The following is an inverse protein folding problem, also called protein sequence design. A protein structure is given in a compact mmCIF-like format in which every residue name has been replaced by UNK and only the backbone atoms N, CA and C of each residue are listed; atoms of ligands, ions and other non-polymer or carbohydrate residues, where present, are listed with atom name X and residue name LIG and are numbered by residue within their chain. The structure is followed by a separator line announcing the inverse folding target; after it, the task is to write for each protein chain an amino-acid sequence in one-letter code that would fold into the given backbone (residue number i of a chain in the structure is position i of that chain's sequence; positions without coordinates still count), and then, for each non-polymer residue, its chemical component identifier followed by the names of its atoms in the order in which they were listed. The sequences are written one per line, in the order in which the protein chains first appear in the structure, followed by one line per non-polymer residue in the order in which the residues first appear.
data_IF_346025874010
#
_entry.id   IF_346025874010
#
_cell.length_a   1.000
_cell.length_b   1.000
_cell.length_c   1.000
_cell.angle_alpha   90.00
_cell.angle_beta   90.00
_cell.angle_gamma   90.00
#
_symmetry.space_group_name_H-M   'P 1'
#
loop_
_entity.id
_entity.type
_entity.pdbx_description
1 polymer ?
#
# COMPACT_ATOMS: atom_id res chain seq x y z
N UNK A 1 12.14 8.36 10.00
CA UNK A 1 11.55 6.84 10.52
C UNK A 1 10.93 6.08 9.64
N UNK A 2 10.03 6.38 8.59
CA UNK A 2 9.42 5.54 7.86
C UNK A 2 10.77 5.68 6.88
N UNK A 3 11.30 6.93 6.41
CA UNK A 3 12.36 6.72 5.08
C UNK A 3 13.58 5.44 5.76
N UNK A 4 13.92 5.28 6.85
CA UNK A 4 14.85 4.64 7.28
C UNK A 4 14.64 3.38 7.45
N UNK A 5 13.32 3.02 7.49
CA UNK A 5 12.61 1.59 7.44
C UNK A 5 12.43 1.23 6.34
N UNK A 6 12.12 1.88 5.20
CA UNK A 6 11.78 1.67 3.97
C UNK A 6 13.58 1.13 3.02
N UNK A 7 14.37 1.77 3.80
CA UNK A 7 16.19 1.68 3.05
C UNK A 7 17.02 0.30 3.85
N UNK A 8 16.01 -0.13 4.93
CA UNK A 8 16.45 -1.44 5.83
C UNK A 8 15.86 -2.44 4.96
N UNK A 9 14.87 -2.34 4.50
CA UNK A 9 13.88 -3.09 3.72
C UNK A 9 15.38 -2.94 2.19
N UNK A 10 15.91 -2.26 1.46
CA UNK A 10 16.72 -1.88 0.51
C UNK A 10 14.90 -1.28 -0.39
N UNK A 11 14.53 -0.84 -0.14
CA UNK A 11 13.34 0.05 -1.12
C UNK A 11 13.40 1.45 -1.52
N UNK A 12 14.54 1.83 -0.55
CA UNK A 12 14.92 2.96 -1.03
C UNK A 12 16.62 3.45 -1.13
N UNK A 13 17.24 3.29 -2.14
CA UNK A 13 18.65 3.08 -2.14
C UNK A 13 19.25 4.97 -1.90
N UNK A 14 20.21 4.68 -0.81
CA UNK A 14 20.69 6.19 0.08
C UNK A 14 21.57 6.44 -1.42
N UNK A 15 21.83 7.46 -2.11
CA UNK A 15 22.54 7.83 -3.41
C UNK A 15 24.14 9.04 -2.39
N UNK A 16 23.78 9.31 -1.63
CA UNK A 16 25.16 10.21 -1.15
C UNK A 16 25.11 9.87 0.45
N UNK A 17 26.33 10.55 1.36
CA UNK A 17 25.89 11.12 2.45
C UNK A 17 26.39 12.92 2.58
N UNK A 18 25.55 13.26 3.16
CA UNK A 18 25.77 14.55 3.55
C UNK A 18 26.63 14.93 4.62
N UNK A 19 26.50 16.37 4.84
CA UNK A 19 27.94 16.89 6.18
C UNK A 19 27.03 16.18 7.60
N UNK A 20 27.66 15.66 8.36
CA UNK A 20 27.33 15.17 9.54
C UNK A 20 27.41 13.78 9.10
N UNK A 21 27.53 13.05 7.96
CA UNK A 21 27.27 11.64 7.90
C UNK A 21 26.14 10.88 7.79
N UNK A 22 25.27 12.29 7.43
CA UNK A 22 23.98 11.74 7.35
C UNK A 22 23.65 11.16 5.70
N UNK A 23 22.88 10.69 5.87
CA UNK A 23 22.49 9.47 4.91
C UNK A 23 21.32 10.95 3.95
N UNK A 24 21.55 11.07 1.97
CA UNK A 24 20.75 12.09 1.21
C UNK A 24 20.59 11.13 0.10
N UNK A 25 19.44 11.64 0.16
CA UNK A 25 18.36 10.70 -1.21
C UNK A 25 18.24 11.46 -1.95
N UNK A 26 18.17 10.67 -3.70
CA UNK A 26 18.19 11.59 -4.70
C UNK A 26 16.58 11.47 -4.81
N UNK A 27 16.14 12.88 -6.05
CA UNK A 27 15.18 13.33 -6.33
C UNK A 27 14.25 11.90 -6.66
N UNK A 28 14.75 11.09 -7.54
CA UNK A 28 14.68 9.55 -7.68
C UNK A 28 14.01 8.62 -6.48
N UNK A 29 14.58 8.74 -5.44
CA UNK A 29 14.37 8.62 -4.23
C UNK A 29 12.96 9.07 -3.23
N UNK A 30 13.08 9.84 -3.55
CA UNK A 30 12.05 10.93 -3.36
C UNK A 30 10.52 10.40 -3.92
N UNK A 31 10.95 10.16 -4.67
CA UNK A 31 9.50 10.06 -6.09
C UNK A 31 9.57 8.30 -5.86
N UNK A 32 10.11 7.23 -5.82
CA UNK A 32 10.42 6.48 -5.20
C UNK A 32 9.33 6.10 -3.70
N UNK A 33 9.36 6.92 -3.17
CA UNK A 33 9.08 7.22 -1.26
C UNK A 33 7.51 6.90 -1.45
N UNK A 34 7.21 8.18 -2.77
CA UNK A 34 6.13 8.88 -2.71
C UNK A 34 4.90 7.52 -3.03
N UNK A 35 5.59 7.04 -4.31
CA UNK A 35 5.14 5.63 -5.09
C UNK A 35 4.64 4.30 -3.66
N UNK A 36 5.53 4.03 -2.83
CA UNK A 36 5.43 3.29 -2.33
C UNK A 36 4.48 3.75 -0.83
N UNK A 37 4.37 5.00 -0.34
CA UNK A 37 3.72 5.31 0.45
C UNK A 37 1.94 5.33 -0.29
N UNK A 38 2.04 5.82 -1.36
CA UNK A 38 0.65 5.34 -2.11
C UNK A 38 0.04 3.68 -2.16
N UNK A 39 0.86 3.00 -2.56
CA UNK A 39 0.89 1.96 -2.41
C UNK A 39 0.09 1.05 -1.43
N UNK A 40 0.84 1.31 -0.07
CA UNK A 40 0.67 1.56 1.28
C UNK A 40 -0.42 1.74 1.67
N UNK A 41 -1.32 2.79 1.62
CA UNK A 41 -2.06 3.77 1.20
C UNK A 41 -3.41 2.58 0.74
N UNK A 42 -3.10 1.77 -0.19
CA UNK A 42 -3.96 1.37 -1.29
C UNK A 42 -4.05 0.13 -0.59
N UNK A 43 -3.31 -0.44 0.23
CA UNK A 43 -3.55 -1.60 1.20
C UNK A 43 -2.50 -2.84 0.85
N UNK A 44 -1.35 -2.78 -0.10
CA UNK A 44 -0.55 -3.39 -0.40
C UNK A 44 0.30 -3.32 0.87
N UNK A 45 1.17 -5.20 1.04
CA UNK A 45 1.64 -5.19 1.79
C UNK A 45 3.28 -4.73 1.46
N UNK A 46 4.25 -4.52 2.77
CA UNK A 46 5.30 -4.26 2.35
C UNK A 46 6.10 -5.20 1.80
N UNK A 47 5.92 -6.50 2.05
CA UNK A 47 6.58 -7.86 1.27
C UNK A 47 6.06 -8.01 -0.50
N UNK A 48 5.02 -7.41 -0.66
CA UNK A 48 4.07 -6.92 -2.13
C UNK A 48 5.09 -5.79 -2.94
N UNK A 49 5.03 -4.70 -2.05
CA UNK A 49 6.19 -3.58 -2.74
C UNK A 49 7.53 -4.23 -2.64
N UNK A 50 8.11 -4.75 -1.75
CA UNK A 50 9.24 -5.34 -1.93
C UNK A 50 9.72 -6.17 -3.55
N UNK A 51 8.50 -6.93 -3.57
CA UNK A 51 8.67 -7.62 -4.94
C UNK A 51 8.69 -7.13 -5.92
N UNK A 52 7.61 -5.81 -5.67
CA UNK A 52 7.81 -4.92 -7.06
C UNK A 52 8.78 -3.83 -6.96
N UNK A 53 9.25 -3.46 -6.01
CA UNK A 53 11.06 -3.00 -5.84
C UNK A 53 12.04 -3.88 -6.66
N UNK A 54 11.90 -4.72 -6.42
CA UNK A 54 12.99 -6.25 -7.29
C UNK A 54 12.87 -5.95 -8.87
N UNK A 55 11.92 -5.24 -8.86
CA UNK A 55 11.40 -5.21 -10.92
C UNK A 55 11.79 -4.21 -11.21
N UNK A 56 11.61 -2.84 -10.36
CA UNK A 56 11.97 -1.67 -9.82
C UNK A 56 13.30 -0.67 -10.44
N UNK A 57 14.17 -1.59 -11.06
CA UNK A 57 15.40 -2.23 -11.12
C UNK A 57 15.99 0.06 -11.92
N UNK A 58 15.48 0.09 -13.18
CA UNK A 58 15.71 0.99 -13.72
C UNK A 58 14.38 2.01 -14.36
N UNK A 59 13.27 2.02 -13.22
CA UNK A 59 12.10 3.05 -13.01
C UNK A 59 11.27 1.99 -13.71
N UNK A 60 9.95 2.28 -13.70
CA UNK A 60 8.83 1.44 -14.15
C UNK A 60 9.08 0.77 -15.27
N UNK A 61 9.55 -0.62 -15.46
CA UNK A 61 9.13 -1.71 -16.66
C UNK A 61 8.16 -2.21 -17.04
N UNK A 62 7.35 -2.74 -18.25
CA UNK A 62 6.32 -3.59 -18.09
C UNK A 62 6.15 -4.64 -17.28
N UNK A 63 7.09 -5.32 -16.94
CA UNK A 63 7.26 -6.58 -16.29
C UNK A 63 6.80 -5.87 -14.66
N UNK A 64 7.21 -4.86 -13.94
CA UNK A 64 6.72 -4.00 -13.11
C UNK A 64 5.01 -3.68 -13.13
N UNK A 65 5.39 -2.96 -14.45
CA UNK A 65 3.72 -2.77 -14.39
C UNK A 65 2.34 -3.53 -14.62
N UNK A 66 2.88 -4.70 -14.90
CA UNK A 66 1.94 -6.03 -15.49
C UNK A 66 1.79 -6.49 -13.84
N UNK A 67 3.00 -6.61 -13.14
CA UNK A 67 2.69 -7.63 -11.46
C UNK A 67 2.00 -6.42 -10.45
N UNK A 68 2.06 -4.83 -10.66
CA UNK A 68 1.36 -3.80 -9.79
C UNK A 68 0.34 -4.41 -10.21
N UNK A 69 -0.38 -4.11 -12.03
CA UNK A 69 -2.04 -4.19 -12.63
C UNK A 69 -2.21 -5.65 -11.67
N UNK A 70 -1.70 -7.00 -11.56
CA UNK A 70 -2.37 -7.79 -10.72
C UNK A 70 -2.37 -8.15 -9.45
N UNK A 71 -1.47 -7.15 -8.36
CA UNK A 71 -1.95 -6.78 -7.34
C UNK A 71 -2.93 -5.67 -7.14
N UNK A 72 -3.33 -5.05 -7.74
CA UNK A 72 -4.33 -3.81 -8.01
C UNK A 72 -5.52 -4.85 -8.11
N UNK A 73 -5.55 -5.60 -8.71
CA UNK A 73 -6.68 -6.41 -9.18
C UNK A 73 -7.33 -7.36 -7.92
N UNK A 74 -6.29 -7.82 -7.21
CA UNK A 74 -6.32 -8.76 -6.11
C UNK A 74 -6.93 -7.81 -4.69
N UNK A 75 -6.60 -6.85 -4.86
CA UNK A 75 -7.01 -6.07 -3.87
C UNK A 75 -8.40 -5.56 -3.99
N UNK A 76 -8.19 -4.77 -5.38
CA UNK A 76 -10.02 -4.61 -5.68
C UNK A 76 -10.84 -5.32 -5.67
N UNK A 77 -10.59 -6.34 -5.81
CA UNK A 77 -11.76 -7.85 -5.77
C UNK A 77 -11.53 -7.81 -4.12
N UNK A 78 -10.56 -7.68 -3.27
CA UNK A 78 -10.77 -8.20 -1.50
C UNK A 78 -11.50 -6.79 -1.50
N UNK A 79 -11.37 -5.52 -1.57
CA UNK A 79 -12.03 -4.45 -1.42
C UNK A 79 -13.67 -4.35 -1.65
N UNK A 80 -13.87 -5.10 -2.66
CA UNK A 80 -15.17 -5.25 -3.36
C UNK A 80 -16.24 -6.27 -2.89
N UNK A 81 -15.20 -7.39 -2.03
CA UNK A 81 -16.29 -8.16 -1.44
C UNK A 81 -16.46 -7.80 0.22
N UNK A 82 -15.45 -7.19 0.62
CA UNK A 82 -15.21 -6.27 1.66
C UNK A 82 -16.69 -5.52 2.14
N UNK A 83 -16.69 -4.69 0.83
CA UNK A 83 -18.01 -4.11 0.79
C UNK A 83 -19.26 -4.89 1.11
N UNK A 84 -19.56 -5.86 0.18
CA UNK A 84 -21.00 -6.45 -0.19
C UNK A 84 -20.09 -6.72 1.58
N UNK A 85 -19.78 -7.57 2.55
CA UNK A 85 -19.51 -7.95 3.73
C UNK A 85 -20.18 -7.09 4.74
N UNK A 86 -19.29 -5.57 4.32
CA UNK A 86 -20.19 -4.75 5.42
C UNK A 86 -21.86 -4.28 5.34
N UNK A 87 -21.78 -4.12 3.69
CA UNK A 87 -22.91 -3.84 3.60
C UNK A 87 -24.38 -4.88 3.86
N UNK A 88 -24.09 -6.28 4.50
CA UNK A 88 -25.30 -7.35 4.67
C UNK A 88 -25.05 -6.75 6.49
N UNK A 89 -23.79 -6.64 6.97
CA UNK A 89 -23.84 -6.35 8.53
C UNK A 89 -24.38 -5.09 8.38
N UNK A 90 -24.99 -3.83 8.18
CA UNK A 90 -25.14 -3.45 8.38
C UNK A 90 -26.76 -2.88 8.36
N UNK A 91 -27.26 -3.86 7.16
CA UNK A 91 -28.42 -4.13 7.06
C UNK A 91 -29.28 -5.53 8.24
N UNK A 92 -28.11 -6.64 8.69
CA UNK A 92 -28.85 -6.75 9.53
C UNK A 92 -28.69 -6.35 11.29
N UNK A 93 -27.53 -5.13 11.27
CA UNK A 93 -27.36 -4.34 12.41
C UNK A 93 -28.97 -3.53 12.37
N UNK A 94 -29.58 -2.97 11.46
CA UNK A 94 -30.57 -2.16 10.82
C UNK A 94 -31.90 -3.02 11.33
N UNK A 95 -31.80 -4.05 10.87
CA UNK A 95 -32.98 -4.76 11.09
C UNK A 95 -33.25 -4.93 12.67
N UNK A 96 -32.03 -5.63 13.37
CA UNK A 96 -32.11 -5.90 14.65
C UNK A 96 -32.38 -4.46 15.45
N UNK A 97 -31.95 -3.84 15.15
CA UNK A 97 -32.22 -2.45 15.48
C UNK A 97 -33.84 -1.74 15.90
N UNK A 98 -34.51 -2.16 14.57
CA UNK A 98 -35.75 -2.10 14.37
C UNK A 98 -36.63 -2.85 15.59
N UNK A 99 -36.32 -4.06 15.43
CA UNK A 99 -37.01 -4.51 16.59
C UNK A 99 -36.33 -4.33 17.97
N UNK A 100 -35.70 -4.45 18.55
CA UNK A 100 -35.30 -3.43 19.71
C UNK A 100 -36.23 -2.17 19.82
N UNK A 101 -35.78 -1.33 18.96
CA UNK A 101 -36.89 0.23 19.03
C UNK A 101 -38.50 -0.53 19.33
N UNK A 102 -38.79 -1.37 18.11
CA UNK A 102 -40.34 -1.53 18.36
C UNK A 102 -40.95 -2.61 19.40
N UNK A 103 -39.86 -3.02 20.31
CA UNK A 103 -40.44 -3.39 21.58
C UNK A 103 -40.10 -3.04 23.22
N UNK A 104 -39.77 -1.87 22.92
CA UNK A 104 -40.03 -0.57 23.87
C UNK A 104 -41.28 -0.21 24.22
#
# INVERSE_FOLDING_TARGET
RTIRYYGELKLLPATDRGPGGRRLYSNDAIERLRFISRLKHLGLSLGEIGELNDSFVSGATPAMLQQLGQLLAVRTAQVSERILELKQLLNELNKYRERIINKQ
#
